data_IF_542784506269
#
_entry.id   IF_542784506269
#
_cell.length_a   1.000
_cell.length_b   1.000
_cell.length_c   1.000
_cell.angle_alpha   90.00
_cell.angle_beta   90.00
_cell.angle_gamma   90.00
#
_symmetry.space_group_name_H-M   'P 1'
#
loop_
_entity.id
_entity.type
_entity.pdbx_description
1 polymer ?
#
# COMPACT_ATOMS: atom_id res chain seq x y z
N UNK A 1 -3.88 37.68 2.12
CA UNK A 1 -5.41 36.79 2.66
C UNK A 1 -6.40 36.90 1.39
N UNK A 2 -7.11 35.67 0.97
CA UNK A 2 -6.91 34.76 0.71
C UNK A 2 -7.40 34.35 -0.23
N UNK A 3 -6.25 32.88 -0.47
CA UNK A 3 -6.81 32.47 -1.66
C UNK A 3 -6.38 31.06 -1.25
N UNK A 4 -7.49 30.51 0.02
CA UNK A 4 -7.20 29.28 0.54
C UNK A 4 -8.57 28.57 -0.58
N UNK A 5 -8.60 27.29 -0.75
CA UNK A 5 -9.45 26.87 -1.83
C UNK A 5 -9.43 26.85 -3.05
N UNK A 6 -8.34 25.76 -3.45
CA UNK A 6 -8.33 25.07 -5.27
C UNK A 6 -7.49 24.17 -5.18
N UNK A 7 -6.94 23.46 -4.47
CA UNK A 7 -6.15 22.53 -4.91
C UNK A 7 -6.51 21.29 -4.36
N UNK A 8 -7.59 20.17 -3.97
CA UNK A 8 -7.85 19.32 -3.70
C UNK A 8 -8.43 18.46 -4.71
N UNK A 9 -8.29 18.70 -6.04
CA UNK A 9 -8.97 18.18 -7.41
C UNK A 9 -7.79 18.71 -8.60
N UNK A 10 -6.55 17.48 -8.37
CA UNK A 10 -5.90 16.70 -9.40
C UNK A 10 -5.24 15.60 -9.54
N UNK A 11 -5.44 14.71 -8.59
CA UNK A 11 -4.87 13.37 -8.50
C UNK A 11 -6.39 12.45 -8.71
N UNK A 12 -7.69 12.92 -8.63
CA UNK A 12 -8.55 12.02 -8.83
C UNK A 12 -8.46 11.82 -10.31
N UNK A 13 -8.34 12.98 -11.35
CA UNK A 13 -8.86 12.77 -12.41
C UNK A 13 -7.85 12.19 -13.38
N UNK A 14 -6.69 12.53 -13.16
CA UNK A 14 -5.54 11.84 -14.21
C UNK A 14 -5.48 10.54 -14.48
N UNK A 15 -5.74 9.97 -13.42
CA UNK A 15 -6.32 8.50 -13.69
C UNK A 15 -7.36 7.53 -14.10
N UNK A 16 -8.21 8.58 -14.00
CA UNK A 16 -9.79 8.23 -14.43
C UNK A 16 -9.93 8.04 -15.89
N UNK A 17 -8.42 9.03 -16.84
CA UNK A 17 -8.95 9.25 -18.30
C UNK A 17 -8.49 8.10 -18.96
N UNK A 18 -7.43 7.23 -18.62
CA UNK A 18 -6.86 5.64 -18.98
C UNK A 18 -7.49 4.41 -18.50
N UNK A 19 -8.00 4.40 -17.77
CA UNK A 19 -8.88 2.87 -17.23
C UNK A 19 -10.14 2.63 -17.07
N UNK A 20 -11.03 2.43 -17.83
CA UNK A 20 -12.46 3.09 -18.49
C UNK A 20 -13.13 1.48 -18.47
N UNK A 21 -12.76 0.83 -17.18
CA UNK A 21 -13.56 -0.38 -16.86
C UNK A 21 -13.24 -1.02 -15.79
N UNK A 22 -12.55 -1.30 -14.98
CA UNK A 22 -13.07 -1.67 -13.38
C UNK A 22 -12.85 -0.76 -12.03
N UNK A 23 -13.42 0.56 -11.84
CA UNK A 23 -13.33 1.09 -10.67
C UNK A 23 -14.84 1.46 -9.85
N UNK A 24 -15.06 0.66 -8.84
CA UNK A 24 -15.66 1.47 -8.33
C UNK A 24 -15.51 2.24 -6.91
N UNK A 25 -16.12 3.22 -6.22
CA UNK A 25 -15.84 4.40 -5.16
C UNK A 25 -14.52 4.73 -4.58
N UNK A 26 -13.65 3.23 -4.54
CA UNK A 26 -12.98 3.23 -3.13
C UNK A 26 -11.14 3.60 -3.18
N UNK A 27 -11.34 3.86 -4.41
CA UNK A 27 -9.60 3.29 -5.42
C UNK A 27 -8.19 3.98 -5.17
N UNK A 28 -8.05 4.77 -3.80
CA UNK A 28 -6.83 5.04 -3.44
C UNK A 28 -6.69 5.46 -1.91
N UNK A 29 -7.74 4.91 -1.79
CA UNK A 29 -7.79 5.50 0.50
C UNK A 29 -6.94 3.64 1.29
N UNK A 30 -5.74 4.26 0.81
CA UNK A 30 -4.95 3.35 2.17
C UNK A 30 -3.18 3.36 2.30
N UNK A 31 -3.10 3.84 3.45
CA UNK A 31 -1.50 4.06 3.69
C UNK A 31 -0.95 2.57 3.56
N UNK A 32 -0.66 1.96 2.69
CA UNK A 32 0.28 0.28 2.38
C UNK A 32 0.99 0.34 1.63
N UNK A 33 1.33 -1.01 1.38
CA UNK A 33 2.81 -1.24 0.47
C UNK A 33 2.95 0.14 -0.38
N UNK A 34 1.99 -0.05 -1.40
CA UNK A 34 2.06 0.89 -2.98
C UNK A 34 2.17 2.11 -2.39
N UNK A 35 0.36 2.51 -1.41
CA UNK A 35 0.22 3.66 -1.30
C UNK A 35 1.13 4.65 -0.24
N UNK A 36 2.31 3.95 0.65
CA UNK A 36 3.11 5.18 1.28
C UNK A 36 3.98 5.30 0.64
N UNK A 37 4.75 4.82 -0.49
CA UNK A 37 6.03 5.23 -1.26
C UNK A 37 4.99 6.33 -2.43
N UNK A 38 3.66 5.90 -2.97
CA UNK A 38 3.74 6.69 -3.85
C UNK A 38 3.25 7.77 -3.13
N UNK A 39 2.88 8.11 -2.26
CA UNK A 39 2.02 9.35 -1.40
C UNK A 39 3.38 10.09 -0.82
N UNK A 40 4.37 9.39 -0.31
CA UNK A 40 6.07 10.24 -0.42
C UNK A 40 6.06 10.85 -1.69
N UNK A 41 6.51 10.22 -2.69
CA UNK A 41 6.89 11.01 -4.00
C UNK A 41 5.71 11.84 -4.52
N UNK A 42 4.63 11.79 -4.44
CA UNK A 42 3.75 12.96 -4.84
C UNK A 42 3.96 14.33 -3.83
N UNK A 43 4.13 13.38 -2.43
CA UNK A 43 4.65 14.93 -1.89
C UNK A 43 5.28 15.98 -1.92
N UNK A 44 6.33 15.15 -2.58
CA UNK A 44 7.95 16.33 -2.74
C UNK A 44 6.91 17.74 -3.82
N UNK A 45 6.27 17.68 -4.82
CA UNK A 45 5.92 18.95 -5.01
C UNK A 45 3.81 18.97 -5.11
N UNK A 46 3.22 18.54 -4.25
CA UNK A 46 2.26 18.50 -4.09
C UNK A 46 1.48 17.83 -2.50
N UNK A 47 1.07 18.91 -1.92
CA UNK A 47 -0.29 18.58 -1.22
C UNK A 47 -0.70 17.03 -0.79
N UNK A 48 -0.56 16.40 -0.33
CA UNK A 48 -1.14 14.72 0.19
C UNK A 48 -1.67 14.44 1.31
N UNK A 49 -3.07 13.50 1.39
CA UNK A 49 -3.63 13.32 2.34
C UNK A 49 -3.74 11.87 2.02
N UNK A 50 -3.16 11.10 2.97
CA UNK A 50 -3.45 9.59 3.19
C UNK A 50 -4.13 9.27 4.05
N UNK A 51 -5.65 8.40 3.53
CA UNK A 51 -6.43 8.10 4.50
C UNK A 51 -6.32 6.27 4.90
N UNK A 52 -5.77 6.04 5.64
CA UNK A 52 -5.64 4.15 6.83
C UNK A 52 -7.05 4.43 7.35
N UNK A 53 -7.37 3.11 7.64
CA UNK A 53 -8.77 2.36 8.02
C UNK A 53 -8.29 1.86 9.19
N UNK A 54 -6.99 1.20 9.76
CA UNK A 54 -6.27 1.01 10.61
C UNK A 54 -5.38 1.74 11.40
N UNK A 55 -4.68 1.14 12.65
CA UNK A 55 -4.30 2.05 13.48
C UNK A 55 -2.56 2.65 13.12
N UNK A 56 -2.26 3.12 13.36
CA UNK A 56 -0.64 3.48 13.57
C UNK A 56 0.23 2.18 14.16
N UNK A 57 1.79 1.57 13.12
CA UNK A 57 2.38 0.92 14.15
C UNK A 57 2.67 0.77 15.65
N UNK A 58 2.58 1.64 16.29
CA UNK A 58 3.07 2.14 17.04
C UNK A 58 1.98 1.19 18.46
N UNK A 59 0.96 1.38 18.11
CA UNK A 59 -0.17 1.01 18.79
C UNK A 59 -0.36 -0.55 18.83
N UNK A 60 0.20 -1.12 18.00
CA UNK A 60 0.78 -2.95 18.00
C UNK A 60 2.25 -3.27 18.01
N UNK A 61 3.19 -2.91 19.31
CA UNK A 61 4.14 -2.62 19.06
C UNK A 61 5.16 -4.51 18.63
N UNK A 62 4.11 -5.40 18.77
CA UNK A 62 4.98 -6.61 17.93
C UNK A 62 5.08 -6.31 16.48
N UNK A 63 4.36 -5.79 15.81
CA UNK A 63 4.27 -5.07 14.45
C UNK A 63 6.02 -4.62 13.72
N UNK A 64 6.88 -4.13 15.08
CA UNK A 64 7.88 -3.73 14.74
C UNK A 64 9.17 -4.63 14.83
N UNK A 65 8.88 -5.88 15.16
CA UNK A 65 9.83 -6.80 15.86
C UNK A 65 9.80 -8.08 14.77
N UNK A 66 10.64 -8.97 14.43
CA UNK A 66 11.04 -10.13 13.64
C UNK A 66 10.08 -10.90 14.58
N UNK A 67 10.32 -11.45 16.02
CA UNK A 67 10.05 -12.23 17.14
C UNK A 67 8.06 -11.94 16.95
N UNK A 68 8.11 -10.79 16.58
CA UNK A 68 6.26 -10.52 16.69
C UNK A 68 5.66 -11.35 15.83
N UNK A 69 6.63 -11.19 14.51
CA UNK A 69 5.43 -12.09 12.87
C UNK A 69 4.65 -13.10 13.24
N UNK A 70 4.73 -14.33 14.06
CA UNK A 70 3.90 -15.57 14.70
C UNK A 70 2.96 -14.78 15.61
N UNK A 71 3.16 -13.89 16.66
CA UNK A 71 2.47 -13.78 17.22
C UNK A 71 1.44 -12.52 16.38
N UNK A 72 1.80 -12.07 15.61
CA UNK A 72 0.35 -11.01 15.43
C UNK A 72 -0.35 -12.10 14.50
N UNK A 73 -0.09 -13.06 14.21
CA UNK A 73 -0.81 -14.22 13.20
C UNK A 73 -2.09 -15.03 14.36
N UNK A 74 -1.40 -14.91 15.60
CA UNK A 74 -2.30 -15.66 16.56
C UNK A 74 -2.98 -14.97 17.58
N UNK A 75 -3.30 -13.64 17.26
CA UNK A 75 -3.91 -13.06 18.10
C UNK A 75 -5.35 -13.24 17.33
N UNK A 76 -6.55 -13.07 18.04
CA UNK A 76 -7.88 -12.88 17.77
C UNK A 76 -7.97 -11.67 16.99
N UNK A 77 -9.00 -11.87 15.52
CA UNK A 77 -9.32 -10.78 14.66
C UNK A 77 -10.99 -10.06 15.87
N UNK A 78 -10.79 -9.00 16.12
CA UNK A 78 -11.57 -8.00 16.64
C UNK A 78 -12.39 -6.99 16.12
N UNK A 79 -11.66 -7.23 15.11
CA UNK A 79 -12.28 -5.75 14.03
C UNK A 79 -11.08 -4.59 13.78
N UNK A 80 -10.30 -4.86 14.87
CA UNK A 80 -9.15 -3.08 14.78
C UNK A 80 -7.39 -3.77 14.79
N UNK A 81 -7.55 -5.21 15.65
CA UNK A 81 -6.03 -5.77 15.14
C UNK A 81 -5.65 -5.46 13.87
N UNK A 82 -4.20 -5.73 13.80
CA UNK A 82 -3.60 -5.51 12.94
C UNK A 82 -3.60 -6.25 11.32
N UNK A 83 -4.00 -7.43 11.74
CA UNK A 83 -3.68 -9.10 11.05
C UNK A 83 -5.59 -8.82 11.11
N UNK A 84 -6.52 -8.64 9.95
CA UNK A 84 -7.54 -9.03 9.38
C UNK A 84 -7.64 -10.64 8.64
N UNK A 85 -8.20 -11.00 9.48
CA UNK A 85 -8.59 -12.35 8.41
C UNK A 85 -9.64 -12.32 7.96
N UNK A 86 -9.53 -13.29 6.89
CA UNK A 86 -10.42 -13.33 5.63
C UNK A 86 -10.78 -15.29 5.32
N UNK A 87 -11.78 -15.13 5.14
CA UNK A 87 -11.99 -16.46 4.19
C UNK A 87 -11.89 -16.30 3.25
N UNK A 88 -11.26 -17.26 1.72
CA UNK A 88 -11.74 -17.01 0.27
C UNK A 88 -13.04 -17.73 0.22
N UNK A 89 -13.97 -17.73 -0.45
CA UNK A 89 -15.15 -18.72 -1.12
C UNK A 89 -14.45 -20.17 -1.43
N UNK A 90 -13.74 -20.37 -1.71
CA UNK A 90 -12.64 -21.64 -1.66
C UNK A 90 -12.68 -22.43 -0.28
N UNK A 91 -13.00 -21.50 0.95
CA UNK A 91 -12.58 -21.99 2.52
C UNK A 91 -11.19 -22.09 2.75
N UNK A 92 -10.77 -21.12 2.45
CA UNK A 92 -9.09 -21.30 2.69
C UNK A 92 -8.54 -19.55 3.50
N UNK A 93 -8.58 -20.10 4.63
CA UNK A 93 -7.95 -18.88 5.58
C UNK A 93 -6.85 -18.05 5.37
N UNK A 94 -6.94 -16.86 4.68
CA UNK A 94 -5.74 -16.00 4.82
C UNK A 94 -5.95 -14.85 5.59
N UNK A 95 -5.30 -13.76 5.40
CA UNK A 95 -4.92 -12.18 6.10
C UNK A 95 -4.46 -11.50 5.58
N UNK A 96 -4.58 -9.86 5.86
CA UNK A 96 -4.61 -8.65 5.30
C UNK A 96 -3.97 -7.95 6.01
N UNK A 97 -3.28 -6.97 6.50
CA UNK A 97 -2.57 -5.74 6.95
C UNK A 97 -4.38 -4.87 6.86
N UNK A 98 -4.13 -4.58 8.73
CA UNK A 98 -5.42 -3.36 8.53
C UNK A 98 -4.46 -2.41 9.68
N UNK A 99 -3.35 -1.19 9.28
CA UNK A 99 -2.30 -0.60 9.71
C UNK A 99 -1.65 0.43 8.90
N UNK A 100 -1.22 1.27 8.99
CA UNK A 100 -0.15 2.27 8.44
C UNK A 100 0.62 1.46 7.81
N UNK A 101 1.38 1.53 6.78
CA UNK A 101 1.92 0.71 6.30
C UNK A 101 1.23 -0.99 5.12
N UNK A 102 0.29 -1.19 5.45
CA UNK A 102 -0.33 -2.07 5.52
C UNK A 102 0.04 -3.80 5.60
N UNK A 103 0.08 -4.54 4.62
CA UNK A 103 0.70 -6.10 4.87
C UNK A 103 2.15 -5.90 4.88
N UNK A 104 2.72 -4.88 4.80
CA UNK A 104 3.81 -5.03 4.32
C UNK A 104 5.06 -4.86 6.49
N UNK A 105 4.03 -4.65 6.79
CA UNK A 105 4.24 -4.37 8.42
C UNK A 105 3.85 -5.79 8.93
N UNK A 106 3.14 -6.43 8.56
CA UNK A 106 2.93 -8.21 8.72
C UNK A 106 3.53 -9.23 8.35
N UNK A 107 3.69 -8.93 7.33
CA UNK A 107 4.79 -9.91 6.21
C UNK A 107 5.92 -10.59 6.54
N UNK A 108 6.79 -11.10 6.27
CA UNK A 108 7.73 -12.43 6.81
C UNK A 108 9.21 -11.36 6.06
N UNK A 109 8.88 -10.03 5.97
CA UNK A 109 10.15 -9.49 5.77
C UNK A 109 11.39 -9.99 4.42
N UNK A 110 10.48 -10.70 3.82
CA UNK A 110 11.64 -11.44 2.42
C UNK A 110 11.61 -10.23 0.95
N UNK A 111 12.79 -9.57 1.19
CA UNK A 111 12.29 -8.91 -0.57
C UNK A 111 13.36 -9.50 -1.47
N UNK A 112 12.22 -9.12 -2.71
CA UNK A 112 13.25 -9.79 -3.53
C UNK A 112 12.37 -8.95 -5.07
N UNK A 113 13.16 -8.64 -6.07
CA UNK A 113 12.60 -7.90 -7.39
C UNK A 113 12.07 -8.70 -8.38
N UNK A 114 11.18 -7.92 -8.73
CA UNK A 114 10.15 -8.99 -9.63
C UNK A 114 11.12 -9.69 -11.09
N UNK A 115 10.72 -10.63 -11.80
CA UNK A 115 11.60 -11.03 -12.44
C UNK A 115 11.43 -10.35 -13.77
N UNK A 116 12.66 -9.90 -14.59
CA UNK A 116 12.61 -9.32 -15.86
C UNK A 116 11.35 -9.62 -17.00
N UNK A 117 10.85 -10.79 -16.76
CA UNK A 117 9.82 -11.83 -18.17
C UNK A 117 8.35 -10.68 -17.81
N UNK A 118 8.36 -10.64 -15.84
CA UNK A 118 6.75 -10.12 -16.18
C UNK A 118 7.26 -8.94 -16.60
N UNK A 119 7.92 -7.89 -16.01
CA UNK A 119 7.55 -6.33 -17.14
C UNK A 119 7.54 -6.55 -18.63
N UNK A 120 8.32 -8.02 -19.35
CA UNK A 120 7.93 -8.03 -21.17
C UNK A 120 6.46 -8.50 -21.45
N UNK A 121 5.85 -9.01 -20.63
CA UNK A 121 4.69 -9.94 -20.38
C UNK A 121 3.34 -9.02 -19.99
N UNK A 122 3.59 -8.49 -19.20
CA UNK A 122 2.52 -7.26 -18.39
C UNK A 122 1.53 -6.52 -19.51
N UNK A 123 2.40 -6.31 -20.76
CA UNK A 123 1.51 -5.34 -21.71
C UNK A 123 1.64 -3.75 -21.24
N UNK A 124 2.24 -3.76 -20.22
CA UNK A 124 2.87 -2.26 -19.71
C UNK A 124 4.03 -2.12 -20.63
N UNK A 125 4.70 -0.77 -21.06
CA UNK A 125 5.77 -0.22 -21.44
C UNK A 125 6.28 0.56 -20.32
N UNK A 126 7.17 -0.33 -19.95
CA UNK A 126 8.16 0.08 -18.36
C UNK A 126 9.03 1.38 -19.02
N UNK A 127 9.15 1.79 -18.50
CA UNK A 127 11.00 2.57 -18.12
C UNK A 127 11.57 1.62 -17.57
N UNK A 128 12.63 0.99 -17.99
CA UNK A 128 13.25 -0.02 -16.55
C UNK A 128 14.48 0.84 -15.81
N UNK A 129 15.21 2.06 -16.92
CA UNK A 129 15.62 2.77 -15.66
C UNK A 129 15.06 3.27 -14.87
N UNK A 130 14.10 3.71 -15.14
CA UNK A 130 12.63 4.60 -13.72
C UNK A 130 12.52 3.53 -12.80
N UNK A 131 12.51 1.85 -13.29
CA UNK A 131 12.06 0.85 -12.01
C UNK A 131 13.22 0.45 -11.52
N UNK A 132 14.60 0.43 -11.98
CA UNK A 132 15.68 0.47 -11.12
C UNK A 132 15.88 1.38 -10.18
N UNK A 133 16.12 2.78 -10.72
CA UNK A 133 16.27 3.86 -9.88
C UNK A 133 15.04 3.72 -8.85
N UNK A 134 13.59 3.71 -8.72
CA UNK A 134 12.61 3.38 -8.10
C UNK A 134 13.06 2.08 -6.82
N UNK A 135 13.68 0.58 -7.48
CA UNK A 135 14.04 -0.36 -6.56
C UNK A 135 14.83 0.16 -5.83
N UNK A 136 16.16 1.20 -6.41
CA UNK A 136 17.15 1.63 -5.75
C UNK A 136 16.79 2.35 -4.76
N UNK A 137 15.49 3.29 -4.56
CA UNK A 137 15.09 4.13 -3.75
C UNK A 137 14.15 3.24 -2.41
N UNK A 138 13.75 2.11 -2.90
CA UNK A 138 13.35 1.76 -1.97
C UNK A 138 13.85 0.72 -1.02
N UNK A 139 15.14 0.25 -1.61
CA UNK A 139 16.28 -0.73 -0.96
C UNK A 139 17.16 0.24 0.25
N UNK A 140 17.60 1.67 -0.13
CA UNK A 140 17.94 2.28 0.63
C UNK A 140 17.64 3.58 1.14
#
# INVERSE_FOLDING_TARGET
MSAISSVLLLLVLYLQSEVHSLATPSDHVGGGTSGCPLAATLSANYSVLVLERGSLPTSYPNVLTQDGFAYNLQQEDDGTTPVQRIMSEDGIPTVRGRLLGGTSMINAGVYARANMSFYNQSGIEWDMELVNNTYEWVEY
#
